data_IF_261938885978
#
_entry.id   IF_261938885978
#
_cell.length_a   1.000
_cell.length_b   1.000
_cell.length_c   1.000
_cell.angle_alpha   90.00
_cell.angle_beta   90.00
_cell.angle_gamma   90.00
#
_symmetry.space_group_name_H-M   'P 1'
#
loop_
_entity.id
_entity.type
_entity.pdbx_description
1 polymer ?
#
# COMPACT_ATOMS: atom_id res chain seq x y z
N UNK A 1 -3.18 19.09 -13.40
CA UNK A 1 -3.81 18.41 -12.02
C UNK A 1 -3.48 16.96 -12.27
N UNK A 2 -3.67 16.50 -10.94
CA UNK A 2 -2.93 15.19 -10.80
C UNK A 2 -3.84 14.04 -10.91
N UNK A 3 -5.22 14.02 -11.67
CA UNK A 3 -6.43 13.16 -11.50
C UNK A 3 -6.15 11.92 -12.23
N UNK A 4 -5.56 12.07 -13.51
CA UNK A 4 -5.19 10.75 -14.22
C UNK A 4 -4.21 9.89 -13.76
N UNK A 5 -3.33 10.36 -13.20
CA UNK A 5 -2.36 9.72 -13.20
C UNK A 5 -1.49 10.07 -11.05
N UNK A 6 -2.17 8.85 -10.43
CA UNK A 6 -1.65 9.54 -9.17
C UNK A 6 -1.68 7.88 -8.42
N UNK A 7 -0.71 7.78 -7.16
CA UNK A 7 -1.11 6.31 -6.24
C UNK A 7 -2.58 6.64 -5.45
N UNK A 8 -3.10 5.81 -5.61
CA UNK A 8 -4.16 5.68 -5.43
C UNK A 8 -4.87 4.52 -4.40
N UNK A 9 -3.81 3.69 -4.01
CA UNK A 9 -3.41 2.93 -2.86
C UNK A 9 -2.27 2.32 -2.58
N UNK A 10 -2.33 1.82 -1.39
CA UNK A 10 -1.53 0.75 -0.92
C UNK A 10 -1.95 -0.22 -0.56
N UNK A 11 -1.38 -1.95 -0.38
CA UNK A 11 -1.85 -3.15 -0.05
C UNK A 11 -0.51 -3.65 1.01
N UNK A 12 -1.21 -3.70 1.96
CA UNK A 12 -0.52 -5.21 3.17
C UNK A 12 -0.86 -6.56 2.39
N UNK A 13 0.27 -7.27 2.44
CA UNK A 13 -0.29 -8.54 2.08
C UNK A 13 0.58 -9.59 2.92
N UNK A 14 0.09 -10.88 3.35
CA UNK A 14 0.54 -12.04 4.14
C UNK A 14 1.44 -12.83 2.89
N UNK A 15 2.76 -13.32 3.50
CA UNK A 15 3.55 -14.09 3.06
C UNK A 15 2.40 -14.94 1.63
N UNK A 16 1.50 -15.52 2.46
CA UNK A 16 0.35 -15.78 1.03
C UNK A 16 -0.03 -15.67 0.22
N UNK A 17 0.37 -14.64 -0.21
CA UNK A 17 -0.59 -13.68 -0.91
C UNK A 17 -2.24 -12.95 -0.33
N UNK A 18 -2.20 -13.28 0.42
CA UNK A 18 -3.46 -13.14 1.12
C UNK A 18 -3.27 -11.80 1.76
N UNK A 19 -4.37 -10.81 1.08
CA UNK A 19 -4.44 -9.39 1.29
C UNK A 19 -5.35 -9.19 2.76
N UNK A 20 -4.38 -8.98 4.05
CA UNK A 20 -4.98 -8.32 5.05
C UNK A 20 -4.82 -6.74 5.39
N UNK A 21 -4.96 -5.99 4.49
CA UNK A 21 -4.78 -4.40 4.81
C UNK A 21 -4.89 -3.81 3.43
N UNK A 22 -5.78 -2.32 3.01
CA UNK A 22 -5.76 -1.84 2.29
C UNK A 22 -5.57 -0.38 2.74
N UNK A 23 -5.19 0.61 1.91
CA UNK A 23 -5.35 2.03 2.25
C UNK A 23 -5.30 2.26 0.85
N UNK A 24 -6.64 3.01 0.65
CA UNK A 24 -7.06 4.26 -0.32
C UNK A 24 -7.01 5.68 -0.21
N UNK A 25 -6.19 6.17 -1.05
CA UNK A 25 -6.10 7.53 -1.46
C UNK A 25 -6.80 8.15 -2.69
N UNK A 26 -8.02 9.35 -2.31
CA UNK A 26 -8.74 9.52 -3.14
C UNK A 26 -8.59 10.61 -3.46
N UNK A 27 -7.70 11.23 -3.70
CA UNK A 27 -7.29 12.24 -4.52
C UNK A 27 -5.99 12.59 -4.54
N UNK A 28 -5.79 13.32 -5.61
CA UNK A 28 -3.96 13.41 -5.94
C UNK A 28 -3.60 14.35 -4.60
N UNK A 29 -2.19 14.27 -4.72
CA UNK A 29 -0.94 15.12 -3.60
C UNK A 29 -0.50 15.89 -4.30
N UNK A 30 -0.41 16.04 -5.36
CA UNK A 30 0.60 17.20 -6.12
C UNK A 30 1.36 18.52 -5.47
N UNK A 31 0.08 18.98 -4.73
CA UNK A 31 0.49 19.95 -3.78
C UNK A 31 1.21 19.66 -2.26
N UNK A 32 1.04 17.94 -1.88
CA UNK A 32 1.41 18.00 -0.52
C UNK A 32 2.54 16.81 -0.36
N UNK A 33 3.40 17.49 -1.14
CA UNK A 33 4.32 16.67 -1.26
C UNK A 33 5.93 17.10 -0.57
N UNK A 34 6.32 16.40 0.49
CA UNK A 34 6.32 15.24 0.87
C UNK A 34 4.84 15.10 1.98
N UNK A 35 4.09 13.65 1.60
CA UNK A 35 2.98 13.60 1.71
C UNK A 35 3.34 12.22 2.94
N UNK A 36 2.52 12.05 3.91
CA UNK A 36 2.55 10.52 4.47
C UNK A 36 1.31 10.20 4.89
N UNK A 37 0.96 8.95 4.84
CA UNK A 37 -0.29 8.23 5.24
C UNK A 37 -0.34 7.41 5.96
N UNK A 38 -0.97 6.67 7.15
CA UNK A 38 -1.45 5.39 7.68
C UNK A 38 -2.44 4.80 7.39
N UNK A 39 -1.77 3.74 7.93
CA UNK A 39 -2.72 2.57 8.10
C UNK A 39 -2.54 1.72 9.41
N UNK A 40 -4.07 1.56 10.05
CA UNK A 40 -3.41 1.55 11.67
C UNK A 40 -4.24 -0.16 11.50
N UNK A 41 -3.88 -0.92 12.79
CA UNK A 41 -5.33 -2.08 13.25
C UNK A 41 -5.14 -2.99 11.65
N UNK A 42 -4.53 -2.85 11.00
CA UNK A 42 -3.91 -4.25 10.17
C UNK A 42 -3.30 -5.63 11.08
N UNK A 43 -4.75 -6.40 11.07
CA UNK A 43 -4.18 -8.14 12.06
C UNK A 43 -2.97 -8.64 11.23
N UNK A 44 -2.56 -8.72 11.60
CA UNK A 44 -1.08 -9.98 11.53
C UNK A 44 -1.26 -11.03 11.99
N UNK A 45 -1.59 -12.01 11.25
CA UNK A 45 -1.58 -13.58 11.36
C UNK A 45 -0.58 -14.34 12.43
N UNK A 46 -0.98 -14.69 13.43
CA UNK A 46 0.41 -15.69 14.21
C UNK A 46 1.40 -16.34 13.27
N UNK A 47 2.15 -16.57 14.02
CA UNK A 47 3.69 -16.95 12.85
C UNK A 47 4.05 -16.35 11.72
N UNK A 48 3.75 -14.97 11.26
CA UNK A 48 3.77 -14.47 10.36
C UNK A 48 5.15 -13.42 10.41
N UNK A 49 6.18 -13.43 9.43
CA UNK A 49 7.26 -13.09 9.66
C UNK A 49 8.09 -11.53 9.13
N UNK A 50 6.84 -11.76 8.01
CA UNK A 50 6.88 -11.04 7.07
C UNK A 50 5.74 -10.25 6.89
N UNK A 51 5.89 -9.21 5.98
CA UNK A 51 4.54 -8.32 4.96
C UNK A 51 5.41 -8.04 3.55
N UNK A 52 4.47 -7.56 2.75
CA UNK A 52 4.76 -7.32 1.54
C UNK A 52 3.80 -5.91 1.44
N UNK A 53 3.95 -5.02 1.52
CA UNK A 53 4.11 -3.59 0.47
C UNK A 53 3.84 -3.35 -0.50
N UNK A 54 2.34 -3.68 -1.47
CA UNK A 54 1.99 -3.06 -3.06
C UNK A 54 1.60 -1.83 -3.02
N UNK A 55 1.95 -0.77 -3.70
CA UNK A 55 1.50 0.43 -4.04
C UNK A 55 0.46 -0.23 -5.31
N UNK A 56 -0.74 0.51 -5.71
CA UNK A 56 -1.14 1.02 -6.67
C UNK A 56 -1.13 2.28 -7.16
N UNK A 57 -1.79 2.76 -8.68
CA UNK A 57 -1.75 3.78 -9.02
C UNK A 57 -2.88 3.86 -10.52
N UNK A 58 -3.73 4.46 -10.21
CA UNK A 58 -4.47 4.78 -11.27
C UNK A 58 -4.63 4.63 -13.10
N UNK A 59 -3.61 4.53 -13.12
CA UNK A 59 -3.06 4.49 -14.55
C UNK A 59 -2.55 2.92 -14.64
N UNK A 60 -1.81 2.51 -14.15
CA UNK A 60 -0.65 1.15 -14.40
C UNK A 60 -1.35 0.30 -12.83
N UNK A 61 -2.07 0.92 -12.39
CA UNK A 61 -2.82 -0.70 -11.65
C UNK A 61 -1.85 -0.78 -10.31
N UNK A 62 -1.54 -2.02 -10.04
CA UNK A 62 -0.83 -2.63 -8.90
C UNK A 62 0.55 -2.94 -9.50
N UNK A 63 1.33 -2.51 -8.77
CA UNK A 63 3.33 -2.21 -9.32
C UNK A 63 4.19 -3.91 -8.76
N UNK A 64 4.44 -3.74 -10.07
CA UNK A 64 4.98 -4.90 -10.22
C UNK A 64 6.07 -5.04 -8.85
N UNK A 65 6.50 -4.22 -8.61
CA UNK A 65 7.56 -4.71 -6.98
C UNK A 65 6.54 -4.64 -5.90
N UNK A 66 6.49 -5.56 -4.71
CA UNK A 66 6.20 -5.15 -3.63
C UNK A 66 7.45 -5.12 -2.26
N UNK A 67 7.56 -4.13 -1.67
CA UNK A 67 8.62 -3.96 -0.75
C UNK A 67 8.31 -4.66 0.93
N UNK A 68 9.00 -5.27 0.89
CA UNK A 68 9.09 -6.82 2.05
C UNK A 68 9.74 -5.67 3.49
N UNK A 69 8.71 -5.83 4.36
CA UNK A 69 8.99 -5.55 6.21
C UNK A 69 8.88 -6.88 6.99
N UNK A 70 10.20 -7.12 7.56
CA UNK A 70 10.10 -7.95 8.52
C UNK A 70 9.84 -7.57 9.68
N UNK A 71 8.85 -8.50 10.40
CA UNK A 71 8.15 -7.95 11.78
C UNK A 71 9.20 -9.03 12.92
N UNK A 72 9.73 -8.53 13.80
CA UNK A 72 10.51 -8.82 14.86
C UNK A 72 9.76 -9.40 15.78
#
# INVERSE_FOLDING_TARGET
>A
SGWDHYADSWEVIAPGGELIGKRTLYHPHVDEQPFTRSLSGVAIPEGVDHIEIRAHDKLHGDGAKAFRIELR
#
